data_IF_380482049085
#
_entry.id   IF_380482049085
#
_cell.length_a   1.000
_cell.length_b   1.000
_cell.length_c   1.000
_cell.angle_alpha   90.00
_cell.angle_beta   90.00
_cell.angle_gamma   90.00
#
_symmetry.space_group_name_H-M   'P 1'
#
loop_
_entity.id
_entity.type
_entity.pdbx_description
1 polymer ?
#
# COMPACT_ATOMS: atom_id res chain seq x y z
N UNK A 1 6.44 -4.20 3.99
CA UNK A 1 5.76 -5.22 4.76
C UNK A 1 5.86 -6.35 4.43
N UNK A 2 6.71 -6.97 3.73
CA UNK A 2 6.82 -8.25 2.78
C UNK A 2 8.12 -8.79 3.32
N UNK A 3 8.95 -8.25 3.52
CA UNK A 3 10.19 -8.56 4.32
C UNK A 3 10.24 -8.48 5.94
N UNK A 4 9.22 -8.73 5.89
CA UNK A 4 9.12 -8.60 7.87
C UNK A 4 8.37 -9.60 8.56
N UNK A 5 8.38 -9.81 9.41
CA UNK A 5 7.67 -10.98 10.21
C UNK A 5 6.40 -11.48 9.23
N UNK A 6 6.28 -12.79 9.56
CA UNK A 6 5.28 -13.00 9.28
C UNK A 6 3.43 -13.03 8.72
N UNK A 7 3.08 -12.46 10.18
CA UNK A 7 1.76 -11.72 10.57
C UNK A 7 1.49 -10.62 10.09
N UNK A 8 2.66 -10.31 9.57
CA UNK A 8 2.44 -8.51 8.90
C UNK A 8 2.64 -8.60 7.41
N UNK A 9 2.27 -9.67 6.64
CA UNK A 9 2.24 -9.96 5.56
C UNK A 9 0.95 -10.35 4.64
N UNK A 10 -0.11 -10.56 6.08
CA UNK A 10 -1.55 -10.64 5.65
C UNK A 10 -2.06 -9.20 6.18
N UNK A 11 -2.54 -8.76 4.63
CA UNK A 11 -3.69 -7.48 4.70
C UNK A 11 -5.04 -8.09 5.13
N UNK A 12 -6.01 -7.69 5.68
CA UNK A 12 -7.29 -8.06 6.07
C UNK A 12 -8.34 -6.80 5.07
N UNK A 13 -7.53 -6.08 4.17
CA UNK A 13 -8.48 -4.70 3.34
C UNK A 13 -7.98 -4.79 2.20
N UNK A 14 -6.97 -6.10 2.02
CA UNK A 14 -6.53 -6.39 0.58
C UNK A 14 -6.80 -6.17 -0.19
N UNK A 15 -8.59 -7.06 -0.18
CA UNK A 15 -9.68 -7.42 -1.24
C UNK A 15 -10.37 -6.22 -1.74
N UNK A 16 -10.83 -5.36 -0.76
CA UNK A 16 -11.17 -4.03 -0.41
C UNK A 16 -10.50 -2.68 -1.30
N UNK A 17 -9.62 -2.90 -1.91
CA UNK A 17 -8.37 -1.88 -2.28
C UNK A 17 -7.94 -1.99 -3.66
N UNK A 18 -8.12 -0.91 -4.40
CA UNK A 18 -7.54 -0.92 -5.68
C UNK A 18 -6.10 -1.45 -5.74
N UNK A 19 -5.16 -1.28 -4.76
CA UNK A 19 -3.75 -1.42 -4.60
C UNK A 19 -3.30 -1.10 -3.30
N UNK A 20 -1.85 -1.54 -3.22
CA UNK A 20 -1.12 -0.89 -2.08
C UNK A 20 -0.31 -0.56 -2.02
N UNK A 21 1.09 0.43 -1.47
CA UNK A 21 2.00 0.49 -1.68
C UNK A 21 2.88 0.87 -0.68
N UNK A 22 4.11 -0.25 -0.34
CA UNK A 22 4.66 -0.33 0.83
C UNK A 22 6.14 -0.27 0.37
N UNK A 23 7.40 0.16 1.19
CA UNK A 23 8.52 0.44 1.36
C UNK A 23 9.67 1.54 1.15
N UNK A 24 8.46 2.41 0.63
CA UNK A 24 8.82 3.53 0.25
C UNK A 24 8.87 4.99 1.46
N UNK A 25 9.00 4.85 2.57
CA UNK A 25 8.69 5.60 3.62
C UNK A 25 7.68 6.66 3.36
N UNK A 26 7.90 7.96 4.13
CA UNK A 26 6.98 8.92 3.44
C UNK A 26 6.86 9.11 2.09
N UNK A 27 7.10 8.94 1.13
CA UNK A 27 6.99 8.33 -0.86
C UNK A 27 5.91 7.86 -0.78
N UNK A 28 5.85 6.75 0.15
CA UNK A 28 4.45 6.29 -0.11
C UNK A 28 3.22 7.19 -0.32
N UNK A 29 3.19 7.84 0.39
CA UNK A 29 1.82 8.36 0.67
C UNK A 29 1.63 9.39 -0.89
N UNK A 30 2.79 9.91 -1.40
CA UNK A 30 2.67 10.81 -2.41
C UNK A 30 2.52 10.18 -3.82
N UNK A 31 2.82 8.75 -3.53
CA UNK A 31 2.65 7.63 -4.61
C UNK A 31 1.30 7.28 -4.17
N UNK A 32 0.55 7.02 -3.36
CA UNK A 32 -0.79 6.82 -3.09
C UNK A 32 -1.79 7.83 -3.16
N UNK A 33 -1.46 9.45 -2.71
CA UNK A 33 -1.95 10.41 -3.32
C UNK A 33 -2.00 10.42 -4.97
N UNK A 34 -0.99 10.26 -5.57
CA UNK A 34 -1.09 10.47 -7.57
C UNK A 34 -1.63 9.19 -8.06
N UNK A 35 -1.68 8.06 -7.00
CA UNK A 35 -2.56 6.75 -8.00
C UNK A 35 -4.04 6.75 -7.71
N UNK A 36 -4.29 7.37 -6.10
CA UNK A 36 -5.61 7.96 -6.06
C UNK A 36 -6.19 9.15 -7.32
N UNK A 37 -5.49 10.00 -7.36
CA UNK A 37 -6.38 11.15 -8.39
C UNK A 37 -6.26 10.67 -9.80
N UNK A 38 -5.19 9.81 -10.06
CA UNK A 38 -5.13 8.83 -11.15
C UNK A 38 -6.50 7.81 -11.44
N UNK A 39 -6.71 7.30 -10.56
CA UNK A 39 -7.86 6.19 -10.36
C UNK A 39 -9.48 6.92 -10.60
N UNK A 40 -9.52 8.47 -9.95
CA UNK A 40 -10.92 9.07 -10.19
C UNK A 40 -11.01 9.63 -11.72
#
# INVERSE_FOLDING_TARGET
>A
IHRREEFRKRSLIAEAVVGQIAGFGVNSYLLGLRAAVEYL
#
